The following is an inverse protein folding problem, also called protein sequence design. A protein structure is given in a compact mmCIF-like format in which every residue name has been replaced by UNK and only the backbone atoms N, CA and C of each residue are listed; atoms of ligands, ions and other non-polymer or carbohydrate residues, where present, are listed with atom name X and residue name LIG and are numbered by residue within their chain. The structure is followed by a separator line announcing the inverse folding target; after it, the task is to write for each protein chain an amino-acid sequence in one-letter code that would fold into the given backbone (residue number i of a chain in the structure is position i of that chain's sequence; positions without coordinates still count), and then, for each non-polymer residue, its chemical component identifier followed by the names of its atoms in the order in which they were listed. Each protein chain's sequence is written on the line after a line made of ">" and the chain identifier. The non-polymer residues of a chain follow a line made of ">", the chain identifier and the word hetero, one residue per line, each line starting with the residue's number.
data_IF_436067711404
#
_entry.id   IF_436067711404
#
_cell.length_a   1.000
_cell.length_b   1.000
_cell.length_c   1.000
_cell.angle_alpha   90.00
_cell.angle_beta   90.00
_cell.angle_gamma   90.00
#
_symmetry.space_group_name_H-M   'P 1'
#
loop_
_entity.id
_entity.type
_entity.pdbx_description
1 polymer ?
#
# COMPACT_ATOMS: atom_id res chain seq x y z
N UNK A 1 6.62 -2.51 -31.18
CA UNK A 1 6.18 -1.17 -30.03
C UNK A 1 4.57 -1.99 -30.52
N UNK A 2 4.04 -2.47 -29.33
CA UNK A 2 2.74 -3.10 -28.85
C UNK A 2 1.95 -1.86 -28.16
N UNK A 3 0.92 -1.17 -28.41
CA UNK A 3 0.53 -0.16 -27.32
C UNK A 3 -0.81 -1.82 -27.17
N UNK A 4 -1.07 -1.69 -26.03
CA UNK A 4 -1.46 -2.25 -24.86
C UNK A 4 -3.23 -1.51 -24.69
N UNK A 5 -4.46 -1.88 -25.16
CA UNK A 5 -5.21 -1.10 -24.65
C UNK A 5 -5.65 -1.77 -23.33
N UNK A 6 -5.90 -0.79 -22.98
CA UNK A 6 -6.75 -0.78 -20.81
C UNK A 6 -8.56 -1.40 -21.68
N UNK A 7 -8.85 -2.60 -21.45
CA UNK A 7 -9.99 -2.62 -20.96
C UNK A 7 -10.55 -2.03 -19.83
N UNK A 8 -10.92 -1.13 -19.75
CA UNK A 8 -12.06 -0.68 -18.04
C UNK A 8 -13.61 -1.11 -18.39
N UNK A 9 -13.66 -2.04 -17.00
CA UNK A 9 -15.19 -2.73 -17.46
C UNK A 9 -15.30 -1.84 -15.59
N UNK A 10 -15.92 -0.89 -15.78
CA UNK A 10 -16.67 0.09 -14.86
C UNK A 10 -17.54 -0.69 -13.91
N UNK A 11 -17.20 -1.17 -12.66
CA UNK A 11 -17.74 -1.73 -11.58
C UNK A 11 -17.29 -0.67 -10.52
N UNK A 12 -18.02 0.28 -10.40
CA UNK A 12 -17.74 1.30 -9.16
C UNK A 12 -17.75 1.16 -7.68
N UNK A 13 -17.50 -0.20 -7.58
CA UNK A 13 -17.24 -1.25 -6.14
C UNK A 13 -16.18 -2.13 -6.27
N UNK A 14 -15.44 -2.31 -7.43
CA UNK A 14 -14.15 -3.27 -7.68
C UNK A 14 -12.87 -2.07 -7.83
N UNK A 15 -11.75 -2.59 -7.28
CA UNK A 15 -10.06 -2.06 -7.38
C UNK A 15 -10.71 -2.00 -9.00
N UNK A 16 -10.11 -0.43 -9.47
CA UNK A 16 -9.95 -0.18 -10.46
C UNK A 16 -8.10 -0.70 -11.07
N UNK A 17 -7.55 -0.84 -11.67
CA UNK A 17 -6.24 -1.27 -12.44
C UNK A 17 -5.51 0.30 -13.13
N UNK A 18 -5.06 0.89 -12.11
CA UNK A 18 -4.67 2.08 -12.44
C UNK A 18 -3.84 1.91 -13.54
N UNK A 19 -2.28 0.89 -13.13
CA UNK A 19 -1.22 0.74 -13.60
C UNK A 19 -0.97 -0.99 -13.81
N UNK A 20 -0.16 -1.46 -14.60
CA UNK A 20 0.20 -2.87 -14.72
C UNK A 20 1.50 -2.60 -15.66
N UNK A 21 2.42 -3.35 -14.94
CA UNK A 21 3.79 -3.31 -15.54
C UNK A 21 4.45 -5.00 -15.33
N UNK A 22 4.85 -5.74 -16.77
CA UNK A 22 5.29 -6.49 -16.07
C UNK A 22 7.06 -6.66 -16.18
N UNK A 23 7.60 -6.84 -15.10
CA UNK A 23 9.04 -6.90 -15.31
C UNK A 23 9.07 -8.20 -15.37
N UNK A 24 10.54 -8.49 -15.70
CA UNK A 24 11.10 -9.77 -16.15
C UNK A 24 10.26 -11.02 -15.32
N UNK A 25 10.40 -10.85 -14.60
CA UNK A 25 9.02 -11.98 -13.13
C UNK A 25 8.50 -12.23 -12.76
N UNK A 26 7.71 -11.21 -12.96
CA UNK A 26 6.29 -11.01 -12.69
C UNK A 26 5.59 -9.78 -13.11
N UNK A 27 4.66 -9.50 -12.33
CA UNK A 27 3.31 -8.05 -12.35
C UNK A 27 3.55 -7.36 -11.60
N UNK A 28 3.96 -5.83 -11.89
CA UNK A 28 3.87 -5.20 -10.80
C UNK A 28 2.40 -4.15 -11.14
N UNK A 29 1.37 -4.19 -9.93
CA UNK A 29 -0.13 -3.69 -10.09
C UNK A 29 -0.24 -2.69 -8.94
N UNK A 30 -1.01 -1.82 -9.42
CA UNK A 30 -1.19 -0.39 -8.66
C UNK A 30 -2.60 -0.67 -9.04
N UNK A 31 -3.72 -0.12 -7.84
CA UNK A 31 -5.06 -0.01 -8.14
C UNK A 31 -5.60 0.94 -7.31
N UNK A 32 -6.75 1.56 -7.83
CA UNK A 32 -7.43 2.57 -7.25
C UNK A 32 -9.24 1.77 -7.11
N UNK A 33 -8.86 1.52 -5.27
CA UNK A 33 -10.34 1.18 -4.60
C UNK A 33 -11.29 2.91 -4.72
N UNK A 34 -12.49 2.79 -5.19
CA UNK A 34 -12.96 3.79 -4.89
C UNK A 34 -13.74 3.83 -3.90
N UNK A 35 -13.80 3.28 -3.10
CA UNK A 35 -14.78 3.17 -2.17
C UNK A 35 -14.06 3.90 -0.98
N UNK A 36 -12.36 3.62 -0.95
CA UNK A 36 -11.55 4.62 -0.15
C UNK A 36 -12.11 6.09 0.16
N UNK A 37 -12.27 7.03 0.86
CA UNK A 37 -12.32 8.25 0.88
C UNK A 37 -10.87 9.03 0.77
N UNK A 38 -11.61 10.05 -0.52
CA UNK A 38 -10.25 10.89 -0.75
C UNK A 38 -9.98 11.57 0.12
N UNK A 39 -8.79 11.80 0.70
CA UNK A 39 -8.36 12.98 1.89
C UNK A 39 -7.51 13.83 1.42
N UNK A 40 -8.28 14.72 1.01
CA UNK A 40 -7.52 16.08 0.74
C UNK A 40 -6.95 16.80 1.90
N UNK A 41 -5.40 17.03 1.85
CA UNK A 41 -4.11 17.63 2.65
C UNK A 41 -5.02 18.83 3.33
N UNK A 42 -5.56 19.64 3.00
CA UNK A 42 -6.09 21.08 3.32
C UNK A 42 -7.17 20.65 3.70
N UNK A 43 -8.27 19.76 4.08
CA UNK A 43 -9.52 19.40 5.06
C UNK A 43 -8.71 18.32 6.43
N UNK A 44 -7.51 18.02 6.27
CA UNK A 44 -7.18 17.47 7.58
C UNK A 44 -6.85 18.72 8.19
N UNK A 45 -6.33 19.75 8.25
CA UNK A 45 -6.09 20.95 8.62
C UNK A 45 -7.31 21.93 9.72
N UNK A 46 -8.31 21.47 9.15
CA UNK A 46 -9.20 21.79 9.48
C UNK A 46 -10.59 21.05 10.33
N UNK A 47 -9.76 19.77 10.54
CA UNK A 47 -10.54 19.18 11.81
C UNK A 47 -10.03 19.29 12.70
N UNK A 48 -9.30 20.26 13.17
CA UNK A 48 -8.64 20.63 14.55
C UNK A 48 -9.06 21.45 15.91
N UNK A 49 -10.64 21.16 15.55
CA UNK A 49 -11.11 22.29 16.60
C UNK A 49 -12.62 22.09 17.38
N UNK A 50 -12.69 20.39 17.63
CA UNK A 50 -14.13 20.44 18.41
C UNK A 50 -13.84 19.05 19.18
N UNK A 51 -13.37 18.91 20.06
CA UNK A 51 -13.53 17.78 21.17
C UNK A 51 -11.78 17.55 21.82
N UNK A 52 -11.83 17.22 23.58
CA UNK A 52 -10.20 16.79 23.84
C UNK A 52 -10.40 15.04 23.80
N UNK A 53 -10.04 14.44 22.54
CA UNK A 53 -9.70 13.37 22.62
C UNK A 53 -8.20 13.35 22.01
N UNK A 54 -7.15 12.87 22.63
CA UNK A 54 -5.75 13.49 22.24
C UNK A 54 -5.15 13.03 20.66
N UNK A 55 -4.67 14.13 20.19
CA UNK A 55 -4.28 14.40 19.15
C UNK A 55 -3.27 13.51 18.40
N UNK A 56 -3.77 12.50 17.77
CA UNK A 56 -3.17 11.04 17.41
C UNK A 56 -2.03 11.31 16.67
N UNK A 57 -0.69 11.15 17.48
CA UNK A 57 0.45 11.45 17.24
C UNK A 57 0.77 10.66 15.82
N UNK A 58 0.95 10.98 14.71
CA UNK A 58 1.15 9.88 13.71
C UNK A 58 2.50 10.27 13.44
N UNK A 59 2.78 9.02 12.78
CA UNK A 59 4.54 8.70 12.31
C UNK A 59 5.16 7.76 13.61
N UNK A 60 4.72 6.89 14.30
CA UNK A 60 4.68 6.23 15.62
C UNK A 60 5.10 4.95 14.80
N UNK A 61 3.91 4.65 13.83
CA UNK A 61 3.90 3.91 13.10
C UNK A 61 3.99 2.43 13.92
N UNK A 62 3.13 2.13 14.90
CA UNK A 62 2.51 1.37 15.38
C UNK A 62 2.12 -0.13 15.20
N UNK A 63 2.90 -0.93 15.22
CA UNK A 63 2.54 -2.12 14.11
C UNK A 63 1.58 -3.00 15.24
N UNK A 64 0.73 -3.70 14.40
CA UNK A 64 -0.18 -5.16 15.05
C UNK A 64 0.02 -6.51 13.77
N UNK A 65 0.17 -7.49 13.84
CA UNK A 65 0.57 -8.87 13.31
C UNK A 65 -0.36 -9.76 13.31
N UNK A 66 -0.84 -10.50 12.08
CA UNK A 66 -1.73 -11.28 11.36
C UNK A 66 -1.45 -12.39 11.13
N UNK A 67 -1.73 -13.75 11.54
CA UNK A 67 -1.71 -14.70 11.37
C UNK A 67 -2.53 -15.02 9.39
N UNK A 68 -3.58 -14.09 9.23
CA UNK A 68 -4.36 -14.23 7.86
C UNK A 68 -3.39 -13.67 6.76
N UNK A 69 -3.85 -14.28 5.40
CA UNK A 69 -3.55 -13.21 4.15
C UNK A 69 -1.96 -13.09 4.23
N UNK A 70 -1.36 -14.18 4.28
CA UNK A 70 0.44 -13.81 4.51
C UNK A 70 1.00 -14.14 2.98
N UNK A 71 2.24 -13.08 3.31
CA UNK A 71 2.78 -13.22 2.14
C UNK A 71 4.08 -13.51 2.63
N UNK A 72 4.88 -14.24 1.35
CA UNK A 72 6.19 -14.69 1.45
C UNK A 72 6.86 -13.35 1.80
N UNK A 73 7.82 -13.42 2.40
CA UNK A 73 8.92 -12.15 2.80
C UNK A 73 9.74 -12.16 1.25
N UNK A 74 10.17 -12.85 0.99
CA UNK A 74 11.14 -12.45 -0.41
C UNK A 74 10.03 -11.74 -1.32
N UNK A 75 8.79 -12.19 -1.49
CA UNK A 75 8.48 -11.25 -2.38
C UNK A 75 7.78 -9.91 -2.33
N UNK A 76 7.76 -9.82 -0.65
CA UNK A 76 7.49 -8.32 0.04
C UNK A 76 9.16 -7.78 -0.40
N UNK A 77 10.16 -8.33 0.06
CA UNK A 77 11.29 -7.88 -0.37
C UNK A 77 11.47 -7.47 -1.69
N UNK A 78 11.34 -8.22 -2.49
CA UNK A 78 11.42 -8.05 -4.11
C UNK A 78 10.53 -6.47 -4.52
N UNK A 79 8.94 -6.40 -3.78
CA UNK A 79 8.39 -5.08 -3.78
C UNK A 79 8.85 -4.11 -3.36
N UNK A 80 9.57 -4.25 -2.34
CA UNK A 80 10.46 -3.16 -1.69
C UNK A 80 11.77 -2.54 -2.78
N UNK A 81 12.19 -3.50 -3.22
CA UNK A 81 13.64 -3.17 -4.42
C UNK A 81 13.08 -2.57 -5.64
N UNK A 82 11.78 -3.19 -5.84
CA UNK A 82 11.10 -2.46 -7.27
C UNK A 82 10.68 -0.75 -6.55
N UNK A 83 10.03 -0.91 -6.03
CA UNK A 83 9.23 0.46 -5.54
C UNK A 83 10.34 1.53 -4.90
N UNK A 84 11.34 1.13 -4.39
CA UNK A 84 12.59 1.37 -3.69
C UNK A 84 13.59 2.15 -5.26
N UNK A 85 13.57 1.24 -6.17
CA UNK A 85 14.34 1.58 -7.27
C UNK A 85 14.08 3.17 -7.83
N UNK A 86 14.98 3.65 -8.72
CA UNK A 86 15.21 5.27 -8.87
C UNK A 86 14.09 5.50 -9.93
N UNK A 87 13.59 4.89 -10.63
CA UNK A 87 12.45 4.93 -11.34
C UNK A 87 11.10 5.37 -11.01
N UNK A 88 10.61 4.85 -9.32
CA UNK A 88 9.75 4.05 -8.50
C UNK A 88 9.49 5.40 -7.35
N UNK A 89 10.58 5.30 -6.86
CA UNK A 89 10.94 5.39 -5.01
C UNK A 89 10.05 7.12 -5.33
N UNK A 90 10.68 8.20 -6.15
CA UNK A 90 10.23 9.52 -6.41
C UNK A 90 9.06 9.63 -6.72
N UNK A 91 8.30 8.93 -7.96
CA UNK A 91 7.09 8.98 -7.82
C UNK A 91 5.85 9.70 -7.11
N UNK A 92 4.89 10.64 -7.33
CA UNK A 92 4.22 10.64 -6.35
C UNK A 92 3.58 9.48 -6.35
N UNK A 93 2.93 9.60 -5.15
CA UNK A 93 1.99 8.24 -5.01
C UNK A 93 0.44 8.55 -5.53
N UNK A 94 0.32 7.74 -6.31
CA UNK A 94 -1.37 8.00 -7.33
C UNK A 94 -2.44 8.02 -6.44
N UNK A 95 -3.93 8.37 -6.61
CA UNK A 95 -4.68 7.79 -5.95
C UNK A 95 -4.83 6.93 -5.92
N UNK A 96 -4.10 5.68 -6.01
CA UNK A 96 -4.61 4.20 -5.76
C UNK A 96 -4.56 4.46 -4.01
N UNK A 97 -4.71 3.05 -3.75
CA UNK A 97 -4.88 2.62 -2.46
C UNK A 97 -3.81 1.36 -2.10
N UNK A 98 -3.33 1.06 -3.08
CA UNK A 98 -2.42 -0.09 -2.97
C UNK A 98 -1.13 -0.51 -4.29
N UNK A 99 -0.15 -1.13 -3.90
CA UNK A 99 0.70 -1.58 -4.75
C UNK A 99 0.85 -3.38 -4.52
N UNK A 100 0.93 -3.91 -5.66
CA UNK A 100 1.13 -5.37 -5.71
C UNK A 100 2.07 -6.02 -6.52
N UNK A 101 3.17 -6.46 -5.79
CA UNK A 101 3.96 -7.52 -6.85
C UNK A 101 3.83 -9.10 -6.76
N UNK A 102 3.23 -9.31 -7.74
CA UNK A 102 2.63 -10.92 -7.81
C UNK A 102 4.05 -11.52 -9.11
N UNK A 103 4.90 -12.77 -8.14
CA UNK A 103 5.54 -14.18 -8.75
C UNK A 103 4.68 -14.73 -9.85
N UNK A 104 5.30 -15.14 -10.95
CA UNK A 104 4.55 -15.81 -11.93
C UNK A 104 5.45 -17.05 -11.46
N UNK A 105 6.68 -17.36 -11.11
CA UNK A 105 6.80 -18.53 -11.11
C UNK A 105 6.58 -19.27 -9.50
N UNK A 106 5.66 -18.32 -8.82
CA UNK A 106 5.28 -19.02 -7.10
C UNK A 106 4.07 -19.27 -7.46
N UNK A 107 4.02 -20.48 -7.06
CA UNK A 107 2.40 -21.25 -7.02
C UNK A 107 1.55 -20.87 -5.89
N UNK A 108 2.24 -20.16 -4.71
CA UNK A 108 1.62 -20.48 -3.38
C UNK A 108 2.03 -18.86 -2.40
N UNK A 109 1.46 -17.71 -2.02
CA UNK A 109 1.37 -16.80 -1.39
C UNK A 109 2.60 -15.91 -2.28
N UNK A 110 2.05 -15.84 -3.69
CA UNK A 110 2.83 -15.17 -4.60
C UNK A 110 2.56 -14.04 -5.31
N UNK A 111 2.41 -13.36 -4.24
CA UNK A 111 1.83 -11.69 -3.96
C UNK A 111 2.22 -11.19 -2.64
N UNK A 112 1.99 -10.05 -3.08
CA UNK A 112 2.68 -8.93 -1.96
C UNK A 112 2.09 -8.03 -2.08
N UNK A 113 1.32 -6.98 -0.93
CA UNK A 113 0.96 -6.09 -1.70
C UNK A 113 0.97 -4.83 -0.07
N UNK A 114 0.98 -3.89 -0.52
CA UNK A 114 1.41 -2.43 0.31
C UNK A 114 0.49 -1.72 -0.30
N UNK A 115 -0.92 -1.56 1.02
CA UNK A 115 -1.79 -1.10 0.82
C UNK A 115 -2.73 -0.17 2.47
N UNK A 116 -3.24 0.93 2.08
CA UNK A 116 -2.90 2.47 2.36
C UNK A 116 -4.70 2.44 2.70
N UNK A 117 -5.25 2.62 4.12
CA UNK A 117 -6.81 3.09 4.41
C UNK A 117 -7.17 4.42 3.59
N UNK A 118 -6.50 5.20 2.84
CA UNK A 118 -7.08 6.17 2.37
C UNK A 118 -6.38 6.63 1.35
N UNK A 119 -7.06 7.64 0.17
CA UNK A 119 -6.71 7.77 -1.15
C UNK A 119 -5.74 9.14 -0.81
N UNK A 120 -4.48 9.10 -1.02
CA UNK A 120 -3.44 10.20 -0.43
C UNK A 120 -2.44 10.96 -2.03
N UNK A 121 -2.43 12.28 -2.30
CA UNK A 121 -2.38 12.15 -3.78
C UNK A 121 -0.88 13.26 -3.68
N UNK A 122 -0.14 13.89 -2.22
CA UNK A 122 0.93 14.88 -2.08
C UNK A 122 2.04 14.12 -1.65
N UNK A 123 1.97 12.79 -1.86
CA UNK A 123 3.45 12.28 -1.18
C UNK A 123 4.01 11.22 -2.17
N UNK A 124 5.24 10.90 -2.05
CA UNK A 124 5.73 9.67 -2.67
C UNK A 124 6.41 8.40 -2.01
N UNK A 125 6.33 7.56 -3.79
CA UNK A 125 6.19 5.89 -3.14
C UNK A 125 7.22 5.85 -1.94
N UNK A 126 8.52 6.19 -1.53
CA UNK A 126 9.26 6.19 -0.48
C UNK A 126 8.54 6.03 0.74
N UNK A 127 7.54 6.75 0.68
CA UNK A 127 6.91 7.25 2.47
C UNK A 127 5.98 5.86 2.62
N UNK A 128 6.22 5.27 2.13
CA UNK A 128 5.43 3.88 2.40
C UNK A 128 6.18 3.01 3.10
N UNK A 129 7.52 3.13 3.12
CA UNK A 129 8.90 2.53 3.60
C UNK A 129 8.80 2.10 5.02
N UNK A 130 8.74 3.15 6.02
CA UNK A 130 8.77 3.12 7.36
C UNK A 130 7.88 2.21 8.11
N UNK A 131 6.41 2.31 7.83
CA UNK A 131 5.75 1.50 8.07
C UNK A 131 5.67 0.06 7.38
N UNK A 132 5.77 0.42 6.21
CA UNK A 132 6.34 -1.43 5.99
C UNK A 132 7.70 -1.85 6.06
N UNK A 133 8.36 -1.67 6.72
CA UNK A 133 9.72 -1.96 7.24
C UNK A 133 9.44 -2.21 8.68
N UNK A 134 8.88 -1.43 9.27
CA UNK A 134 8.53 -2.19 10.68
C UNK A 134 7.59 -3.45 11.12
N UNK A 135 6.38 -2.96 9.42
CA UNK A 135 5.76 -4.61 9.75
C UNK A 135 6.57 -6.02 9.37
N UNK A 136 7.08 -5.70 8.17
CA UNK A 136 8.15 -6.94 7.77
C UNK A 136 9.38 -7.43 8.71
N UNK A 137 9.73 -5.96 9.63
CA UNK A 137 10.46 -6.48 10.67
C UNK A 137 10.12 -7.49 12.09
N UNK A 138 8.72 -7.14 12.27
CA UNK A 138 8.08 -7.60 13.78
C UNK A 138 6.91 -8.59 13.38
N UNK A 139 6.53 -8.83 12.11
CA UNK A 139 5.96 -10.02 12.02
C UNK A 139 5.66 -10.74 11.20
N UNK A 140 6.71 -10.75 10.67
CA UNK A 140 7.92 -12.06 10.05
C UNK A 140 7.69 -13.21 10.92
N UNK A 141 7.11 -14.11 10.42
CA UNK A 141 6.82 -15.73 11.40
C UNK A 141 7.22 -16.75 10.14
N UNK A 142 8.03 -17.87 9.85
CA UNK A 142 8.58 -18.29 8.89
C UNK A 142 8.18 -18.43 7.65
N UNK A 143 9.30 -17.15 7.37
CA UNK A 143 9.33 -16.38 6.07
C UNK A 143 8.10 -15.91 5.17
N UNK A 144 7.11 -15.60 6.44
CA UNK A 144 5.78 -15.03 6.18
C UNK A 144 5.76 -13.85 6.56
N UNK A 145 4.91 -13.27 6.13
CA UNK A 145 4.04 -11.76 7.18
C UNK A 145 2.95 -11.50 6.75
N UNK A 146 2.43 -10.81 7.77
CA UNK A 146 1.22 -10.36 7.67
C UNK A 146 1.13 -9.12 8.42
N UNK A 147 0.32 -8.33 8.38
CA UNK A 147 0.26 -6.91 9.50
C UNK A 147 -0.57 -5.32 9.05
N UNK A 148 -0.37 -4.79 9.77
CA UNK A 148 -0.59 -3.02 9.80
C UNK A 148 -0.30 -2.10 10.73
N UNK A 149 -0.11 -1.31 10.14
CA UNK A 149 0.12 0.01 10.99
C UNK A 149 -0.47 1.03 11.05
N UNK A 150 -1.06 1.40 12.71
CA UNK A 150 -2.69 2.71 12.86
C UNK A 150 -2.14 3.89 12.65
N UNK A 151 -1.29 4.43 12.60
CA UNK A 151 -1.04 5.95 12.43
C UNK A 151 0.35 6.10 11.79
N UNK A 152 -0.02 6.00 10.60
CA UNK A 152 1.29 6.29 9.48
C UNK A 152 0.22 7.56 8.94
N UNK A 153 1.61 8.44 8.88
CA UNK A 153 1.72 9.77 8.14
C UNK A 153 1.88 9.26 6.91
N UNK A 154 1.33 9.38 5.80
CA UNK A 154 1.77 9.94 4.51
C UNK A 154 1.16 11.15 4.26
N UNK A 155 2.25 12.55 3.58
CA UNK A 155 1.86 13.40 2.72
C UNK A 155 0.98 14.24 4.02
N UNK A 156 0.84 14.34 5.60
CA UNK A 156 0.05 14.95 6.55
C UNK A 156 -0.88 14.05 6.88
N UNK A 157 -1.62 12.97 6.43
CA UNK A 157 -2.24 12.06 6.89
C UNK A 157 -2.31 11.46 7.27
N UNK A 158 -3.00 10.91 8.39
CA UNK A 158 -2.87 9.95 9.46
C UNK A 158 -3.58 8.85 8.81
N UNK A 159 -3.08 7.58 8.35
CA UNK A 159 -3.64 6.63 7.93
C UNK A 159 -3.19 5.37 8.78
N UNK A 160 -3.76 3.92 8.03
CA UNK A 160 -3.53 2.72 8.22
C UNK A 160 -2.63 1.81 6.92
N UNK A 161 -1.85 1.88 7.34
CA UNK A 161 -0.57 0.91 6.05
C UNK A 161 -0.97 -0.67 6.46
N UNK A 162 -0.91 -1.55 5.54
CA UNK A 162 -0.97 -2.99 5.54
C UNK A 162 -0.27 -3.58 4.68
N UNK A 163 0.63 -4.66 5.25
CA UNK A 163 1.68 -5.52 4.34
C UNK A 163 0.95 -6.85 4.08
N UNK A 164 0.77 -7.29 3.33
CA UNK A 164 -0.09 -8.70 3.21
C UNK A 164 -0.02 -9.50 1.76
N UNK A 165 -0.84 -10.54 1.46
CA UNK A 165 -0.85 -11.12 0.34
C UNK A 165 -2.31 -10.61 -0.56
N UNK A 166 -2.76 -9.57 0.22
CA UNK A 166 -4.48 -9.44 -0.62
C UNK A 166 -3.92 -7.69 -0.78
N UNK A 167 -4.57 -6.90 -1.82
CA UNK A 167 -4.64 -5.26 -2.21
C UNK A 167 -5.98 -5.23 -0.93
N UNK A 168 -6.78 -5.68 -0.57
CA UNK A 168 -7.86 -4.96 0.26
C UNK A 168 -8.02 -5.31 1.15
N UNK A 169 -9.17 -4.75 2.46
CA UNK A 169 -9.17 -4.94 3.41
C UNK A 169 -7.95 -4.37 4.44
N UNK A 170 -7.72 -3.34 4.53
CA UNK A 170 -6.75 -2.11 4.77
C UNK A 170 -7.76 -0.91 5.32
N UNK A 171 -8.40 -1.03 6.43
CA UNK A 171 -9.27 -0.22 6.66
C UNK A 171 -9.05 0.38 8.01
#
# INVERSE_FOLDING_TARGET
>A
MGKAELAAVTNTSAPNIVYAEVLKDGLLELYSDPSFPEVNPAEVSKQGDNGPQGAQACGANSVRCSGSNRARTGICGRLFDILGGPSIACRTLPAASHYCWTDVHVTSNNRCCFSWSRRVTTTVTRSLFPAATKIMRQCQVNALVSGWSHDVNLGGVCLRQCLSNRPSGCT
#
